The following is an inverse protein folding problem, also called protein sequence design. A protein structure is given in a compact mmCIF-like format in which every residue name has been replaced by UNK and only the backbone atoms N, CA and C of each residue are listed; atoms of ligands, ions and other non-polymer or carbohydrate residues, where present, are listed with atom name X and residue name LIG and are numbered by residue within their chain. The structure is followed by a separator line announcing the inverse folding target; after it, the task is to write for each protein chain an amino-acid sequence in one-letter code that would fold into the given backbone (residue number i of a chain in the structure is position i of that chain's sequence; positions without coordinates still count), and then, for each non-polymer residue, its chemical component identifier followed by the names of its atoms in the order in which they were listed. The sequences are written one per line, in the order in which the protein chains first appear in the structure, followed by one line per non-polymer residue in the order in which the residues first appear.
data_IF_943062220119
#
_entry.id   IF_943062220119
#
_cell.length_a   1.000
_cell.length_b   1.000
_cell.length_c   1.000
_cell.angle_alpha   90.00
_cell.angle_beta   90.00
_cell.angle_gamma   90.00
#
_symmetry.space_group_name_H-M   'P 1'
#
loop_
_entity.id
_entity.type
_entity.pdbx_description
1 polymer ?
#
# COMPACT_ATOMS: atom_id res chain seq x y z
N UNK A 1 -21.76 17.33 11.61
CA UNK A 1 -20.82 18.33 10.73
C UNK A 1 -19.34 17.94 9.76
N UNK A 2 -19.89 17.87 8.55
CA UNK A 2 -18.86 18.20 7.65
C UNK A 2 -17.93 19.53 7.70
N UNK A 3 -16.23 19.18 7.93
CA UNK A 3 -15.25 20.03 8.26
C UNK A 3 -14.50 20.80 7.56
N UNK A 4 -15.48 20.71 6.31
CA UNK A 4 -14.86 21.31 4.82
C UNK A 4 -15.58 21.79 3.54
N UNK A 5 -15.78 22.96 3.38
CA UNK A 5 -16.61 23.39 2.19
C UNK A 5 -16.51 23.40 1.22
N UNK A 6 -15.36 22.34 0.38
CA UNK A 6 -14.80 21.78 -0.45
C UNK A 6 -15.74 20.50 -0.87
N UNK A 7 -16.71 20.70 -2.48
CA UNK A 7 -17.44 19.88 -2.74
C UNK A 7 -16.57 19.12 -4.10
N UNK A 8 -15.97 19.51 -4.20
CA UNK A 8 -15.16 18.82 -5.59
C UNK A 8 -14.35 17.52 -5.31
N UNK A 9 -14.20 16.88 -6.26
CA UNK A 9 -13.55 15.29 -6.16
C UNK A 9 -12.12 15.08 -5.90
N UNK A 10 -11.32 14.62 -5.12
CA UNK A 10 -10.12 15.28 -4.17
C UNK A 10 -9.32 14.27 -4.46
N UNK A 11 -8.14 13.67 -4.32
CA UNK A 11 -7.35 12.61 -4.32
C UNK A 11 -6.98 12.34 -3.25
N UNK A 12 -7.23 10.80 -2.37
CA UNK A 12 -7.03 10.85 -1.01
C UNK A 12 -5.97 9.70 -1.18
N UNK A 13 -4.71 9.85 -0.74
CA UNK A 13 -4.03 8.95 -0.68
C UNK A 13 -2.47 9.17 -0.79
N UNK A 14 -1.73 7.92 -0.68
CA UNK A 14 -0.18 8.45 -0.31
C UNK A 14 0.06 8.99 -1.44
N UNK A 15 1.14 9.65 -1.27
CA UNK A 15 2.29 10.06 -2.49
C UNK A 15 3.21 9.31 -2.87
N UNK A 16 3.80 8.40 -1.73
CA UNK A 16 4.86 7.36 -1.61
C UNK A 16 4.04 6.12 -3.25
N UNK A 17 5.35 6.41 -3.89
CA UNK A 17 5.49 5.44 -5.53
C UNK A 17 6.24 4.27 -4.90
N UNK A 18 5.71 3.26 -4.88
CA UNK A 18 6.13 1.55 -4.81
C UNK A 18 6.16 0.43 -5.51
N UNK A 19 7.00 0.28 -6.13
CA UNK A 19 7.14 -1.29 -7.01
C UNK A 19 6.23 -2.37 -5.99
N UNK A 20 5.60 -3.57 -6.84
CA UNK A 20 5.40 -4.78 -5.98
C UNK A 20 6.63 -5.17 -5.65
N UNK A 21 7.79 -5.49 -6.19
CA UNK A 21 8.85 -6.00 -5.57
C UNK A 21 9.62 -5.25 -4.10
N UNK A 22 9.73 -3.96 -3.91
CA UNK A 22 9.67 -2.96 -2.91
C UNK A 22 8.69 -3.53 -1.88
N UNK A 23 7.33 -3.78 -1.99
CA UNK A 23 6.35 -4.08 -1.10
C UNK A 23 6.43 -5.36 -0.96
N UNK A 24 6.83 -6.26 -1.43
CA UNK A 24 7.49 -7.63 -1.34
C UNK A 24 8.29 -7.94 0.05
N UNK A 25 9.25 -6.62 -0.27
CA UNK A 25 10.76 -6.94 0.64
C UNK A 25 10.14 -6.44 1.50
N UNK A 26 9.46 -5.32 1.62
CA UNK A 26 8.78 -4.89 2.82
C UNK A 26 7.49 -5.66 3.47
N UNK A 27 7.17 -6.75 3.40
CA UNK A 27 6.80 -7.85 4.05
C UNK A 27 7.41 -8.90 4.62
N UNK A 28 8.38 -9.36 3.41
CA UNK A 28 9.38 -10.25 4.04
C UNK A 28 10.15 -10.10 4.89
N UNK A 29 11.19 -9.05 4.98
CA UNK A 29 11.58 -8.35 6.21
C UNK A 29 11.11 -8.32 7.32
N UNK A 30 9.75 -8.64 7.50
CA UNK A 30 9.02 -8.30 8.93
C UNK A 30 9.52 -9.63 9.57
N UNK A 31 9.58 -10.48 9.39
CA UNK A 31 9.96 -12.02 9.36
C UNK A 31 11.72 -12.57 9.38
N UNK A 32 12.34 -11.42 9.20
CA UNK A 32 13.87 -12.40 8.09
C UNK A 32 13.62 -13.09 7.24
N UNK A 33 12.78 -13.57 6.45
CA UNK A 33 12.25 -14.20 5.39
C UNK A 33 13.11 -14.60 4.34
N UNK A 34 13.59 -15.00 3.95
CA UNK A 34 14.51 -14.92 2.28
C UNK A 34 13.82 -15.87 1.89
N UNK A 35 12.35 -15.68 0.81
CA UNK A 35 11.68 -16.51 0.07
C UNK A 35 12.25 -15.92 -1.30
N UNK A 36 12.40 -16.39 -2.19
CA UNK A 36 12.69 -15.64 -3.61
C UNK A 36 11.63 -14.94 -4.12
N UNK A 37 10.90 -13.92 -4.83
CA UNK A 37 9.84 -14.00 -5.30
C UNK A 37 10.41 -14.53 -7.26
N UNK A 38 8.97 -14.84 -7.24
CA UNK A 38 9.04 -15.89 -8.23
C UNK A 38 7.44 -15.39 -9.30
N UNK A 39 8.24 -14.61 -10.24
CA UNK A 39 7.17 -13.77 -11.15
C UNK A 39 5.84 -15.02 -12.27
N UNK A 40 4.87 -15.56 -11.93
CA UNK A 40 4.33 -16.27 -12.72
C UNK A 40 3.20 -15.15 -13.70
N UNK A 41 2.66 -15.42 -14.79
CA UNK A 41 1.87 -14.91 -15.60
C UNK A 41 0.87 -14.41 -15.23
N UNK A 42 -0.22 -13.46 -16.00
CA UNK A 42 -1.58 -13.04 -15.38
C UNK A 42 -1.98 -11.84 -15.68
N UNK A 43 -3.15 -11.41 -14.70
CA UNK A 43 -3.30 -10.26 -14.97
C UNK A 43 -2.95 -8.85 -14.46
N UNK A 44 -2.16 -7.36 -14.69
CA UNK A 44 -1.14 -7.18 -14.67
C UNK A 44 -1.77 -5.43 -13.81
N UNK A 45 -3.14 -5.04 -14.42
CA UNK A 45 -3.89 -4.36 -14.14
C UNK A 45 -3.37 -3.00 -14.44
N UNK A 46 -3.45 -1.67 -14.13
CA UNK A 46 -2.90 -0.55 -14.59
C UNK A 46 -1.20 -0.82 -13.73
N UNK A 47 -0.23 -0.18 -15.02
CA UNK A 47 1.18 -0.41 -13.99
C UNK A 47 2.02 0.43 -13.15
N UNK A 48 1.08 1.78 -13.26
CA UNK A 48 1.60 2.43 -11.82
C UNK A 48 0.18 3.67 -11.65
N UNK A 49 0.19 3.67 -10.22
CA UNK A 49 -0.87 5.16 -9.76
C UNK A 49 -0.06 5.52 -8.70
N UNK A 50 -0.11 6.85 -8.69
CA UNK A 50 0.59 7.81 -7.38
C UNK A 50 -0.68 8.58 -7.67
N UNK A 51 -0.70 9.23 -5.99
CA UNK A 51 -1.44 10.36 -5.41
C UNK A 51 -0.90 11.59 -5.77
N UNK A 52 -1.88 12.21 -6.82
CA UNK A 52 -1.14 13.57 -6.82
C UNK A 52 -2.30 14.95 -5.56
N UNK A 53 -0.97 15.02 -4.37
CA UNK A 53 -1.69 15.57 -3.14
C UNK A 53 -1.27 17.26 -3.15
N UNK A 54 -0.99 17.55 -4.57
CA UNK A 54 -1.36 19.40 -4.65
C UNK A 54 -2.95 19.63 -4.13
N UNK A 55 -4.12 19.30 -4.79
CA UNK A 55 -4.59 19.77 -4.13
C UNK A 55 -5.39 19.16 -3.10
N UNK A 56 -5.42 18.49 -2.32
CA UNK A 56 -5.57 18.50 -0.92
C UNK A 56 -5.12 19.08 0.12
N UNK A 57 -3.67 19.22 0.19
CA UNK A 57 -2.60 20.13 0.87
C UNK A 57 -3.31 21.48 0.52
N UNK A 58 -3.29 22.15 -0.72
CA UNK A 58 -4.11 23.33 -1.03
C UNK A 58 -5.25 23.67 -0.27
N UNK A 59 -6.28 22.44 -0.57
CA UNK A 59 -7.96 23.09 -0.01
C UNK A 59 -7.87 22.70 1.38
N UNK A 60 -7.29 21.45 2.02
CA UNK A 60 -7.57 21.13 3.52
C UNK A 60 -6.25 21.24 4.02
N UNK A 61 -5.11 21.46 3.72
CA UNK A 61 -3.96 21.61 4.39
C UNK A 61 -3.59 20.65 5.25
N UNK A 62 -3.80 19.53 4.38
CA UNK A 62 -3.67 18.30 4.95
C UNK A 62 -2.96 17.40 3.84
N UNK A 63 -2.63 16.15 4.22
CA UNK A 63 -2.19 15.08 2.84
C UNK A 63 -2.07 13.96 4.17
N UNK A 64 -2.57 12.80 3.89
CA UNK A 64 -1.62 11.17 3.97
C UNK A 64 -0.01 12.04 4.43
N UNK A 65 0.97 11.26 5.66
CA UNK A 65 1.78 11.31 6.02
C UNK A 65 2.56 10.38 6.52
N UNK A 66 2.06 9.02 6.36
CA UNK A 66 2.01 8.11 7.46
C UNK A 66 2.66 6.87 6.21
N UNK A 67 4.01 6.72 6.33
CA UNK A 67 4.80 5.83 5.50
C UNK A 67 3.89 4.66 5.18
N UNK A 68 3.98 3.98 3.72
CA UNK A 68 3.71 2.32 3.61
C UNK A 68 3.85 1.43 4.71
N UNK A 69 5.30 1.64 4.93
CA UNK A 69 5.82 0.00 5.94
C UNK A 69 5.47 0.36 7.26
N UNK A 70 4.80 1.55 7.53
CA UNK A 70 4.20 1.45 8.96
C UNK A 70 2.89 0.69 8.97
N UNK A 71 2.12 1.51 8.14
CA UNK A 71 0.72 1.35 7.41
C UNK A 71 0.76 -0.30 7.18
N UNK A 72 1.59 -0.60 6.56
CA UNK A 72 1.41 -2.61 6.20
C UNK A 72 1.81 -3.01 7.66
N UNK A 73 2.58 -2.91 8.42
CA UNK A 73 3.19 -3.39 9.86
C UNK A 73 1.53 -3.32 10.53
N UNK A 74 0.43 -1.82 11.08
CA UNK A 74 0.04 -1.42 11.93
C UNK A 74 -1.35 -2.66 11.48
N UNK A 75 -1.52 -2.76 9.84
CA UNK A 75 -2.64 -3.62 9.70
C UNK A 75 -2.43 -5.00 9.84
N UNK A 76 -1.01 -5.26 9.54
CA UNK A 76 -0.83 -6.93 10.07
C UNK A 76 -1.76 -7.76 11.57
N UNK A 77 -1.31 -6.76 12.79
CA UNK A 77 -1.18 -6.48 13.98
C UNK A 77 -3.02 -6.60 14.16
N UNK A 78 -3.76 -5.98 13.25
CA UNK A 78 -4.98 -5.93 13.65
C UNK A 78 -6.08 -6.54 13.36
N UNK A 79 -5.56 -7.43 12.05
CA UNK A 79 -6.61 -8.42 11.68
C UNK A 79 -6.32 -9.79 10.88
N UNK A 80 -4.72 -9.96 10.76
CA UNK A 80 -4.27 -11.51 10.72
C UNK A 80 -2.97 -11.39 11.25
N UNK A 81 -2.61 -12.48 12.07
CA UNK A 81 -1.57 -12.90 12.64
C UNK A 81 -0.34 -12.62 11.38
N UNK A 82 0.58 -12.29 11.53
CA UNK A 82 1.99 -12.66 10.42
C UNK A 82 2.03 -13.59 9.33
N UNK A 83 1.90 -14.66 10.61
CA UNK A 83 2.45 -16.18 9.39
C UNK A 83 0.98 -16.28 8.28
N UNK A 84 -0.19 -15.91 8.11
CA UNK A 84 -1.66 -15.54 7.68
C UNK A 84 -1.15 -14.70 6.78
N UNK A 85 -0.98 -13.88 6.53
CA UNK A 85 -0.20 -12.57 6.02
C UNK A 85 1.20 -13.34 5.03
N UNK A 86 2.11 -14.07 5.21
CA UNK A 86 2.97 -14.69 4.57
C UNK A 86 2.01 -16.12 3.91
N UNK A 87 0.92 -16.73 4.10
CA UNK A 87 -0.27 -17.59 3.05
C UNK A 87 -0.84 -16.56 2.22
N UNK A 88 -1.14 -15.08 2.25
CA UNK A 88 -2.02 -14.13 1.37
C UNK A 88 -0.93 -14.24 0.83
N UNK A 89 0.26 -13.64 0.69
CA UNK A 89 1.41 -12.70 -0.17
C UNK A 89 1.81 -14.63 -0.71
N UNK A 90 1.66 -15.51 -0.11
CA UNK A 90 1.83 -16.55 -0.99
C UNK A 90 0.79 -17.00 -2.07
N UNK A 91 -0.63 -16.46 -1.52
CA UNK A 91 -1.86 -16.68 -2.64
C UNK A 91 -1.55 -15.45 -3.61
N UNK A 92 -1.28 -14.21 -3.41
CA UNK A 92 -0.77 -13.38 -4.34
C UNK A 92 0.06 -12.92 -5.02
N UNK A 93 1.18 -13.46 -4.73
CA UNK A 93 2.48 -13.55 -5.03
C UNK A 93 2.43 -15.96 -6.23
N UNK A 94 1.41 -16.58 -5.68
CA UNK A 94 1.16 -17.61 -6.53
C UNK A 94 0.19 -17.17 -7.37
N UNK A 95 -0.71 -15.80 -7.30
CA UNK A 95 -1.60 -15.84 -8.51
C UNK A 95 -0.93 -14.38 -9.02
N UNK A 96 -0.56 -14.72 -10.28
CA UNK A 96 -1.14 -13.75 -11.58
C UNK A 96 -1.97 -14.55 -12.00
#
# INVERSE_FOLDING_TARGET
MTKSDFREPVNIGSDEMVSMNEMAEIVLGFEDKKTPIHHIPGPEGVRGRNSDNTLIKEKLGWAPTMKLKVLIISSSENHLPIPSLCIILKVQITVR
#
